data_IF_378745896653
#
_entry.id   IF_378745896653
#
_cell.length_a   1.000
_cell.length_b   1.000
_cell.length_c   1.000
_cell.angle_alpha   90.00
_cell.angle_beta   90.00
_cell.angle_gamma   90.00
#
_symmetry.space_group_name_H-M   'P 1'
#
loop_
_entity.id
_entity.type
_entity.pdbx_description
1 polymer ?
#
# COMPACT_ATOMS: atom_id res chain seq x y z
N UNK A 1 -30.98 13.30 18.52
CA UNK A 1 -29.78 12.28 18.71
C UNK A 1 -29.54 11.95 20.20
N UNK A 2 -29.13 11.02 20.76
CA UNK A 2 -28.64 10.99 22.16
C UNK A 2 -27.31 10.20 22.05
N UNK A 3 -26.00 10.71 22.96
CA UNK A 3 -24.61 9.76 22.30
C UNK A 3 -24.81 8.46 23.40
N UNK A 4 -25.14 7.38 22.77
CA UNK A 4 -24.88 6.36 24.36
C UNK A 4 -23.67 5.17 24.15
N UNK A 5 -22.47 5.95 23.77
CA UNK A 5 -21.21 5.25 23.78
C UNK A 5 -20.15 5.78 23.07
N UNK A 6 -19.01 5.96 23.48
CA UNK A 6 -17.71 6.07 23.01
C UNK A 6 -16.68 5.20 22.58
N UNK A 7 -16.14 5.27 21.05
CA UNK A 7 -15.06 3.82 21.04
C UNK A 7 -13.73 4.38 20.87
N UNK A 8 -13.20 3.62 20.60
CA UNK A 8 -11.74 3.93 20.93
C UNK A 8 -11.13 4.53 18.77
N UNK A 9 -10.51 5.75 18.80
CA UNK A 9 -10.09 5.83 17.50
C UNK A 9 -9.97 4.51 16.88
N UNK A 10 -10.36 4.21 15.39
CA UNK A 10 -10.06 3.96 14.38
C UNK A 10 -8.49 3.51 13.90
N UNK A 11 -7.93 2.53 13.95
CA UNK A 11 -6.36 2.31 13.53
C UNK A 11 -6.33 3.50 12.37
N UNK A 12 -4.95 4.12 11.89
CA UNK A 12 -4.49 4.67 10.84
C UNK A 12 -4.96 3.96 9.58
N UNK A 13 -4.56 2.40 9.09
CA UNK A 13 -4.60 1.37 8.11
C UNK A 13 -6.06 0.77 8.31
N UNK A 14 -7.06 1.46 8.80
CA UNK A 14 -8.37 0.41 8.51
C UNK A 14 -8.90 1.12 6.96
N UNK A 15 -9.79 0.46 6.34
CA UNK A 15 -10.17 1.04 4.96
C UNK A 15 -11.76 2.08 5.41
N UNK A 16 -11.80 1.60 7.29
CA UNK A 16 -13.12 1.68 7.56
C UNK A 16 -12.96 3.00 8.15
N UNK A 17 -13.11 4.30 8.10
CA UNK A 17 -13.08 5.52 9.47
C UNK A 17 -14.51 5.83 9.35
N UNK A 18 -14.75 6.26 10.62
CA UNK A 18 -16.05 7.55 11.52
C UNK A 18 -15.65 7.75 12.41
N UNK A 19 -16.32 8.94 12.10
CA UNK A 19 -16.83 10.00 13.60
C UNK A 19 -17.60 10.03 14.13
N UNK A 20 -19.03 9.54 13.80
CA UNK A 20 -20.03 8.92 14.44
C UNK A 20 -20.47 7.54 13.69
N UNK A 21 -21.24 6.86 14.69
CA UNK A 21 -21.89 5.79 14.31
C UNK A 21 -23.53 6.01 14.68
N UNK A 22 -24.01 5.55 13.66
CA UNK A 22 -25.30 5.65 14.23
C UNK A 22 -26.23 3.90 13.57
N UNK A 23 -27.54 3.82 14.10
CA UNK A 23 -28.15 2.74 13.74
C UNK A 23 -28.81 3.32 12.42
N UNK A 24 -28.67 2.01 11.61
CA UNK A 24 -29.47 1.92 10.00
C UNK A 24 -31.01 2.20 10.02
N UNK A 25 -31.55 1.83 11.07
CA UNK A 25 -32.72 1.76 11.34
C UNK A 25 -33.51 3.52 11.82
N UNK A 26 -32.01 3.91 12.90
CA UNK A 26 -32.84 5.74 12.76
C UNK A 26 -32.79 6.23 11.39
N UNK A 27 -31.63 6.04 10.79
CA UNK A 27 -31.40 6.86 9.43
C UNK A 27 -32.98 6.64 8.41
N UNK A 28 -33.61 5.01 8.10
CA UNK A 28 -34.71 5.02 7.63
C UNK A 28 -35.74 6.03 8.37
N UNK A 29 -35.64 5.80 9.89
CA UNK A 29 -36.99 6.57 10.48
C UNK A 29 -37.03 7.88 10.63
N UNK A 30 -35.86 8.29 10.13
CA UNK A 30 -35.60 10.37 10.14
C UNK A 30 -35.54 10.30 8.15
N UNK A 31 -35.65 9.78 7.49
CA UNK A 31 -35.61 9.70 6.48
C UNK A 31 -37.41 9.93 5.48
N UNK A 32 -37.86 11.28 4.86
CA UNK A 32 -38.50 11.47 3.99
C UNK A 32 -39.43 9.82 3.39
N UNK A 33 -38.21 9.60 2.33
CA UNK A 33 -38.27 8.35 1.31
C UNK A 33 -38.11 7.72 2.01
N UNK A 34 -38.95 6.64 2.73
CA UNK A 34 -38.35 5.08 3.44
C UNK A 34 -38.05 4.03 2.20
N UNK A 35 -38.68 4.29 1.22
CA UNK A 35 -39.08 3.62 0.15
C UNK A 35 -37.81 3.23 -0.46
N UNK A 36 -37.06 3.92 -0.48
CA UNK A 36 -35.77 4.13 -1.52
C UNK A 36 -34.94 3.16 -0.70
N UNK A 37 -34.51 2.71 0.85
CA UNK A 37 -34.24 2.08 1.46
C UNK A 37 -34.56 0.57 1.44
N UNK A 38 -35.61 0.23 0.88
CA UNK A 38 -36.17 -1.37 0.09
C UNK A 38 -36.33 -1.42 -1.09
N UNK A 39 -35.63 -0.88 -1.79
CA UNK A 39 -35.61 -0.69 -3.29
C UNK A 39 -33.78 -1.53 -4.02
N UNK A 40 -35.10 -2.79 -4.31
CA UNK A 40 -33.14 -3.38 -4.62
C UNK A 40 -32.79 -2.57 -6.52
N UNK A 41 -31.88 -2.52 -6.34
CA UNK A 41 -30.97 -1.82 -7.28
C UNK A 41 -30.29 -0.50 -6.64
N UNK A 42 -30.77 -0.01 -5.52
CA UNK A 42 -29.67 1.36 -4.31
C UNK A 42 -28.36 0.59 -4.27
N UNK A 43 -27.23 0.83 -4.47
CA UNK A 43 -26.04 1.04 -4.01
C UNK A 43 -25.42 1.80 -3.63
N UNK A 44 -26.03 2.06 -2.89
CA UNK A 44 -26.27 3.61 -1.77
C UNK A 44 -24.74 3.19 -0.84
N UNK A 45 -25.05 1.81 -0.36
CA UNK A 45 -24.80 1.32 1.16
C UNK A 45 -23.59 -0.15 0.43
N UNK A 46 -22.31 0.41 1.73
CA UNK A 46 -21.13 -0.77 1.67
C UNK A 46 -22.11 -2.23 2.35
N UNK A 47 -22.18 -3.25 2.05
CA UNK A 47 -22.45 -4.15 2.54
C UNK A 47 -20.85 -5.68 2.58
N UNK A 48 -20.87 -5.86 3.97
CA UNK A 48 -19.70 -6.67 4.56
C UNK A 48 -20.82 -7.61 5.16
N UNK A 49 -19.88 -8.69 4.63
CA UNK A 49 -20.40 -10.40 4.87
C UNK A 49 -19.56 -11.28 5.24
N UNK A 50 -19.27 -12.05 6.54
CA UNK A 50 -18.41 -12.56 6.86
C UNK A 50 -18.48 -14.08 6.66
N UNK A 51 -17.57 -14.52 6.37
CA UNK A 51 -18.13 -16.17 5.65
C UNK A 51 -17.16 -16.52 6.24
N UNK A 52 -17.69 -18.19 6.27
CA UNK A 52 -17.34 -19.66 6.93
C UNK A 52 -15.88 -19.92 5.89
N UNK A 53 -14.84 -20.26 7.31
CA UNK A 53 -13.81 -21.31 6.26
C UNK A 53 -14.40 -22.21 4.89
N UNK A 54 -13.36 -22.53 3.64
CA UNK A 54 -13.66 -23.23 2.55
C UNK A 54 -15.52 -22.73 1.85
N UNK A 55 -15.91 -21.42 2.40
CA UNK A 55 -16.88 -20.54 1.47
C UNK A 55 -16.18 -20.87 -0.30
N UNK A 56 -16.96 -21.08 -0.78
CA UNK A 56 -16.81 -20.89 -1.91
C UNK A 56 -17.73 -19.83 -2.96
N UNK A 57 -16.67 -18.82 -2.83
CA UNK A 57 -16.79 -17.26 -3.73
C UNK A 57 -17.45 -17.44 -4.94
N UNK A 58 -16.99 -18.19 -5.79
CA UNK A 58 -17.22 -18.12 -7.41
C UNK A 58 -19.21 -18.71 -7.48
N UNK A 59 -19.11 -19.85 -6.22
CA UNK A 59 -20.77 -20.56 -6.13
C UNK A 59 -21.60 -19.39 -5.70
N UNK A 60 -21.27 -18.80 -4.92
CA UNK A 60 -21.81 -17.64 -3.72
C UNK A 60 -22.15 -16.60 -5.42
N UNK A 61 -21.50 -16.09 -5.93
CA UNK A 61 -21.41 -15.32 -6.94
C UNK A 61 -22.56 -15.84 -8.27
N UNK A 62 -22.12 -16.84 -8.66
CA UNK A 62 -23.16 -17.16 -9.67
C UNK A 62 -24.71 -17.38 -9.12
N UNK A 63 -24.64 -17.01 -7.56
CA UNK A 63 -26.42 -17.08 -7.10
C UNK A 63 -26.84 -15.56 -7.22
N UNK A 64 -25.58 -14.96 -6.74
CA UNK A 64 -26.30 -13.59 -6.95
C UNK A 64 -26.85 -13.32 -7.99
N UNK A 65 -26.38 -13.75 -9.31
CA UNK A 65 -27.14 -13.36 -10.88
C UNK A 65 -28.37 -13.69 -10.65
N UNK A 66 -28.98 -14.79 -9.89
CA UNK A 66 -30.37 -15.12 -10.38
C UNK A 66 -31.17 -14.39 -9.27
N UNK A 67 -30.59 -14.07 -8.01
CA UNK A 67 -31.16 -12.65 -7.08
C UNK A 67 -31.55 -11.29 -7.42
N UNK A 68 -30.38 -11.08 -8.75
CA UNK A 68 -30.55 -9.66 -8.95
C UNK A 68 -31.84 -9.97 -10.35
N UNK A 69 -32.07 -10.98 -10.87
CA UNK A 69 -32.80 -11.32 -12.10
C UNK A 69 -34.37 -11.36 -11.06
N UNK A 70 -34.62 -11.89 -9.79
CA UNK A 70 -35.21 -11.64 -9.12
C UNK A 70 -36.46 -11.12 -8.66
N UNK A 71 -35.17 -10.09 -8.24
CA UNK A 71 -35.53 -8.87 -7.32
C UNK A 71 -35.59 -7.11 -8.06
N UNK A 72 -34.45 -7.13 -9.09
CA UNK A 72 -34.22 -6.08 -9.96
C UNK A 72 -36.05 -6.26 -11.19
N UNK A 73 -36.44 -4.92 -10.89
CA UNK A 73 -37.63 -4.76 -12.15
C UNK A 73 -36.63 -4.57 -13.57
N UNK A 74 -37.83 -4.61 -14.19
CA UNK A 74 -37.76 -4.72 -15.80
C UNK A 74 -37.07 -3.61 -16.39
N UNK A 75 -37.41 -2.50 -15.68
CA UNK A 75 -37.20 -1.31 -16.38
C UNK A 75 -35.84 -1.10 -15.89
N UNK A 76 -35.05 -1.58 -14.68
CA UNK A 76 -34.24 -1.27 -14.46
C UNK A 76 -33.06 -1.88 -15.15
N UNK A 77 -33.56 -3.09 -15.45
CA UNK A 77 -32.66 -4.24 -16.16
C UNK A 77 -32.49 -3.77 -17.42
N UNK A 78 -33.60 -3.10 -18.17
CA UNK A 78 -33.78 -2.55 -19.44
C UNK A 78 -32.54 -0.71 -19.69
N UNK A 79 -32.56 -0.25 -18.67
CA UNK A 79 -32.11 1.53 -18.67
C UNK A 79 -30.40 1.34 -18.33
N UNK A 80 -30.34 -0.13 -17.80
CA UNK A 80 -28.77 -0.28 -17.46
C UNK A 80 -27.66 -1.21 -17.56
N UNK A 81 -26.49 -1.04 -17.59
CA UNK A 81 -25.69 -2.22 -17.99
C UNK A 81 -25.70 -2.88 -17.31
N UNK A 82 -25.70 -4.47 -17.26
CA UNK A 82 -25.85 -5.45 -16.77
C UNK A 82 -24.88 -5.23 -15.26
N UNK A 83 -25.11 -5.11 -14.26
CA UNK A 83 -24.62 -4.99 -12.62
C UNK A 83 -24.34 -6.38 -12.28
N UNK A 84 -23.31 -6.77 -12.46
CA UNK A 84 -23.20 -7.89 -11.73
C UNK A 84 -22.25 -7.60 -9.92
N UNK A 85 -23.12 -8.02 -9.34
CA UNK A 85 -22.73 -8.21 -7.58
C UNK A 85 -21.23 -8.61 -7.73
N UNK A 86 -20.00 -8.59 -7.39
CA UNK A 86 -18.90 -9.48 -6.91
C UNK A 86 -18.69 -9.25 -5.68
N UNK A 87 -17.73 -10.35 -5.27
CA UNK A 87 -17.35 -10.25 -3.96
C UNK A 87 -15.51 -9.60 -3.58
N UNK A 88 -15.74 -8.48 -3.19
CA UNK A 88 -14.37 -8.25 -2.83
C UNK A 88 -13.79 -8.37 -1.13
N UNK A 89 -13.11 -9.03 -1.31
CA UNK A 89 -11.41 -9.82 -0.29
C UNK A 89 -11.30 -8.28 0.14
N UNK A 90 -11.81 -8.54 1.73
CA UNK A 90 -11.54 -6.88 2.39
C UNK A 90 -10.07 -6.69 2.34
N UNK A 91 -9.26 -7.84 2.63
CA UNK A 91 -7.83 -7.67 2.51
C UNK A 91 -6.91 -7.08 1.13
N UNK A 92 -8.01 -7.13 0.00
CA UNK A 92 -7.44 -6.70 -0.95
C UNK A 92 -7.74 -5.24 -1.65
N UNK A 93 -8.82 -4.78 -0.73
CA UNK A 93 -9.38 -3.61 -1.14
C UNK A 93 -8.31 -2.31 -1.35
N UNK A 94 -7.46 -2.65 -0.54
CA UNK A 94 -6.50 -1.08 -0.23
C UNK A 94 -5.84 -0.83 -2.13
N UNK A 95 -5.42 -2.17 -2.71
CA UNK A 95 -4.50 -2.02 -3.83
C UNK A 95 -5.24 -2.85 -4.66
N UNK A 96 -6.33 -3.17 -4.65
CA UNK A 96 -7.12 -4.44 -5.86
C UNK A 96 -8.57 -3.63 -5.88
N UNK A 97 -9.20 -3.12 -4.88
CA UNK A 97 -10.81 -2.47 -5.33
C UNK A 97 -10.32 -1.25 -6.27
N UNK A 98 -11.37 -1.63 -7.67
CA UNK A 98 -12.03 -1.09 -8.36
C UNK A 98 -13.25 -0.64 -8.60
N UNK A 99 -13.78 -0.30 -7.47
CA UNK A 99 -15.11 0.14 -7.01
C UNK A 99 -15.46 1.59 -7.28
N UNK A 100 -16.39 1.69 -7.85
CA UNK A 100 -16.87 3.23 -7.91
C UNK A 100 -17.40 3.78 -6.07
N UNK A 101 -16.19 4.39 -5.94
CA UNK A 101 -16.97 5.68 -4.93
C UNK A 101 -16.50 4.21 -3.35
N UNK A 102 -15.48 4.24 -3.35
CA UNK A 102 -14.84 3.26 -2.07
C UNK A 102 -14.59 4.04 -0.93
N UNK A 103 -15.13 3.41 0.26
CA UNK A 103 -15.36 4.16 1.73
C UNK A 103 -14.11 4.56 1.88
N UNK A 104 -12.60 4.30 1.74
CA UNK A 104 -11.68 4.29 1.90
C UNK A 104 -10.26 5.05 0.81
N UNK A 105 -9.35 5.26 1.05
CA UNK A 105 -8.54 5.72 -0.10
C UNK A 105 -7.84 4.73 -0.21
N UNK A 106 -8.33 4.43 -1.52
CA UNK A 106 -7.60 2.98 -2.40
C UNK A 106 -6.36 3.44 -3.02
N UNK A 107 -5.40 2.95 -3.57
CA UNK A 107 -4.33 2.93 -4.35
C UNK A 107 -4.80 1.86 -5.04
N UNK A 108 -3.35 1.95 -6.21
CA UNK A 108 -3.40 1.06 -7.12
C UNK A 108 -1.81 0.13 -7.60
N UNK A 109 -1.78 -0.73 -6.97
CA UNK A 109 -0.79 -2.34 -6.86
C UNK A 109 0.37 -1.70 -8.51
N UNK A 110 -0.29 -0.69 -9.26
CA UNK A 110 0.49 -0.62 -10.40
C UNK A 110 1.91 0.63 -10.01
N UNK A 111 0.99 1.79 -9.20
CA UNK A 111 2.24 2.40 -8.55
C UNK A 111 3.12 2.12 -7.36
N UNK A 112 2.62 1.08 -6.95
CA UNK A 112 3.50 0.74 -6.11
C UNK A 112 4.72 -0.12 -6.77
N UNK A 113 4.30 -0.73 -7.92
CA UNK A 113 5.47 -1.62 -8.55
C UNK A 113 6.42 -0.37 -9.67
N UNK A 114 5.30 1.09 -10.17
CA UNK A 114 6.57 2.13 -10.84
C UNK A 114 7.30 2.54 -9.76
N UNK A 115 6.74 2.93 -8.76
CA UNK A 115 7.87 3.40 -7.42
C UNK A 115 9.12 2.06 -6.85
N UNK A 116 8.55 1.19 -6.92
CA UNK A 116 9.95 0.24 -6.74
C UNK A 116 10.78 0.23 -7.67
N UNK A 117 10.56 0.02 -9.14
CA UNK A 117 11.40 0.81 -10.76
C UNK A 117 11.72 1.41 -10.27
N UNK A 118 11.09 3.04 -10.14
CA UNK A 118 12.19 3.81 -10.24
C UNK A 118 13.10 4.28 -8.91
N UNK A 119 13.06 3.54 -7.48
CA UNK A 119 13.60 3.38 -6.75
C UNK A 119 14.88 2.79 -6.76
N UNK A 120 14.69 1.38 -7.51
CA UNK A 120 15.68 0.80 -8.13
C UNK A 120 16.77 0.95 -9.06
N UNK A 121 15.75 2.04 -10.20
CA UNK A 121 16.97 2.87 -11.39
C UNK A 121 17.90 3.88 -10.56
N UNK A 122 17.21 4.15 -9.36
CA UNK A 122 17.88 5.66 -8.55
C UNK A 122 19.32 4.93 -7.87
N UNK A 123 18.98 3.90 -7.43
CA UNK A 123 20.00 3.33 -6.54
C UNK A 123 20.95 2.23 -8.00
N UNK A 124 20.62 1.98 -8.75
CA UNK A 124 21.51 1.80 -9.75
C UNK A 124 22.15 2.78 -10.01
N UNK A 125 21.67 4.22 -10.49
CA UNK A 125 22.64 4.95 -10.72
C UNK A 125 23.71 5.55 -9.73
N UNK A 126 23.17 5.58 -8.34
CA UNK A 126 24.08 5.70 -7.24
C UNK A 126 25.38 5.00 -7.22
N UNK A 127 25.09 3.29 -7.61
CA UNK A 127 26.41 2.59 -7.93
C UNK A 127 26.93 2.56 -8.64
N UNK A 128 26.19 2.82 -9.78
CA UNK A 128 27.17 3.10 -11.30
C UNK A 128 28.17 4.57 -11.02
N UNK A 129 27.63 5.30 -10.26
CA UNK A 129 28.71 6.97 -9.54
C UNK A 129 29.94 6.47 -8.92
N UNK A 130 29.53 5.78 -7.74
CA UNK A 130 29.85 5.23 -7.13
C UNK A 130 31.40 4.46 -7.40
N UNK A 131 30.79 3.17 -8.19
CA UNK A 131 31.93 2.42 -8.75
C UNK A 131 32.81 3.42 -9.62
N UNK A 132 32.35 4.44 -10.39
CA UNK A 132 33.29 5.62 -11.15
C UNK A 132 34.45 6.49 -10.37
N UNK A 133 33.83 6.89 -9.31
CA UNK A 133 34.21 7.71 -8.16
C UNK A 133 35.39 6.86 -7.54
N UNK A 134 35.01 5.53 -7.24
CA UNK A 134 35.97 4.87 -6.85
C UNK A 134 37.04 4.30 -7.64
N UNK A 135 36.74 4.10 -9.11
CA UNK A 135 38.01 4.17 -9.88
C UNK A 135 38.92 4.94 -10.32
N UNK A 136 38.35 6.22 -10.39
CA UNK A 136 38.62 7.30 -10.74
C UNK A 136 39.83 7.76 -9.39
N UNK A 137 39.60 7.20 -8.01
CA UNK A 137 40.24 7.91 -7.11
C UNK A 137 41.56 6.20 -7.12
N UNK A 138 41.38 5.31 -7.64
CA UNK A 138 42.09 4.20 -7.59
C UNK A 138 43.29 4.43 -7.79
N UNK A 139 43.93 5.07 -9.03
CA UNK A 139 45.15 5.30 -9.69
C UNK A 139 46.09 6.24 -8.24
N UNK A 140 45.23 7.42 -7.33
CA UNK A 140 46.12 8.01 -6.31
C UNK A 140 46.01 6.65 -5.37
N UNK A 141 45.72 6.04 -5.18
CA UNK A 141 45.47 4.92 -3.87
C UNK A 141 46.81 3.71 -4.58
N UNK A 142 46.69 3.72 -5.59
CA UNK A 142 48.09 2.68 -5.96
C UNK A 142 49.27 2.91 -5.95
N UNK A 143 49.64 4.46 -5.70
CA UNK A 143 50.74 5.09 -5.97
C UNK A 143 51.28 5.07 -4.06
N UNK A 144 49.95 5.05 -3.23
CA UNK A 144 50.31 5.12 -2.03
C UNK A 144 50.37 3.53 -1.40
N UNK A 145 49.50 2.92 -1.83
CA UNK A 145 49.99 1.41 -1.66
C UNK A 145 51.48 0.97 -2.30
N UNK A 146 51.90 1.20 -3.38
CA UNK A 146 53.03 0.92 -3.98
C UNK A 146 54.11 1.49 -3.04
N UNK A 147 54.05 2.75 -2.42
CA UNK A 147 54.92 2.81 -1.64
C UNK A 147 55.38 2.49 -0.61
N UNK A 148 53.90 2.34 0.01
CA UNK A 148 54.11 0.99 1.27
C UNK A 148 54.72 -0.30 0.88
N UNK A 149 54.24 -0.76 0.44
CA UNK A 149 54.81 -2.68 -0.07
C UNK A 149 56.39 -1.96 -0.43
N UNK A 150 57.20 -1.14 -1.23
CA UNK A 150 58.18 -0.88 -0.54
C UNK A 150 58.46 -0.61 0.63
N UNK A 151 57.92 -0.28 1.56
CA UNK A 151 58.44 -0.63 2.89
C UNK A 151 58.32 -1.60 3.62
N UNK A 152 57.90 -2.49 3.12
CA UNK A 152 57.79 -3.93 3.63
C UNK A 152 56.20 -4.04 4.36
N UNK A 153 55.00 -3.64 3.94
CA UNK A 153 53.96 -3.31 4.30
C UNK A 153 52.83 -4.68 3.64
N UNK A 154 52.58 -5.63 4.67
CA UNK A 154 51.78 -6.73 4.42
C UNK A 154 50.76 -6.28 3.69
N UNK A 155 50.47 -7.47 2.48
CA UNK A 155 49.09 -7.58 1.99
C UNK A 155 47.72 -7.52 2.96
N UNK A 156 47.98 -8.55 3.78
CA UNK A 156 46.88 -8.24 4.89
C UNK A 156 46.61 -7.60 5.95
N UNK A 157 47.36 -6.68 6.12
CA UNK A 157 47.64 -5.40 7.03
C UNK A 157 46.90 -4.49 6.11
N UNK A 158 47.24 -3.59 4.23
CA UNK A 158 46.64 -2.95 3.12
C UNK A 158 45.35 -3.53 3.53
N UNK A 159 45.13 -4.53 3.14
CA UNK A 159 43.46 -5.07 3.32
C UNK A 159 42.60 -4.58 4.07
N UNK A 160 42.99 -4.71 5.18
CA UNK A 160 42.19 -4.73 6.63
C UNK A 160 42.31 -3.23 6.98
N UNK A 161 42.99 -2.06 6.72
CA UNK A 161 43.33 -1.02 7.02
C UNK A 161 41.49 -0.23 5.69
N UNK A 162 41.91 -0.60 4.59
CA UNK A 162 41.07 -0.42 3.03
C UNK A 162 39.50 -0.61 3.67
N UNK A 163 39.56 -1.81 4.24
CA UNK A 163 37.95 -2.63 4.07
C UNK A 163 37.89 -1.79 5.71
N UNK A 164 38.16 -1.36 6.70
CA UNK A 164 38.02 -0.93 7.73
C UNK A 164 37.74 0.44 7.49
N UNK A 165 38.63 1.26 6.91
CA UNK A 165 38.37 2.88 6.03
C UNK A 165 37.11 2.76 5.57
N UNK A 166 36.60 1.92 4.98
CA UNK A 166 35.36 1.50 3.96
C UNK A 166 34.28 1.50 4.65
N UNK A 167 34.11 0.48 5.74
CA UNK A 167 33.27 0.02 6.69
C UNK A 167 32.47 1.20 7.29
N UNK A 168 33.82 2.00 7.78
CA UNK A 168 33.53 3.29 8.99
C UNK A 168 32.63 4.40 7.93
N UNK A 169 33.33 4.54 7.01
CA UNK A 169 32.99 5.66 5.52
C UNK A 169 31.13 5.09 5.89
N UNK A 170 31.18 4.17 4.92
CA UNK A 170 29.87 3.52 4.90
C UNK A 170 29.21 3.47 5.98
N UNK A 171 28.89 2.92 7.13
CA UNK A 171 28.54 3.24 8.63
C UNK A 171 28.42 4.74 8.97
N UNK A 172 29.32 5.38 8.85
CA UNK A 172 28.86 6.62 8.97
C UNK A 172 27.73 7.32 7.94
N UNK A 173 27.93 7.07 6.42
CA UNK A 173 26.68 7.73 5.83
C UNK A 173 26.00 6.82 5.85
N UNK A 174 25.73 6.03 6.18
CA UNK A 174 24.15 5.38 6.66
C UNK A 174 23.52 5.66 7.88
N UNK A 175 24.08 5.94 9.19
CA UNK A 175 23.57 6.85 10.36
C UNK A 175 23.67 8.15 9.87
N UNK A 176 23.94 9.00 9.05
CA UNK A 176 23.55 10.28 8.54
C UNK A 176 22.14 9.98 7.85
N UNK A 177 22.17 9.03 6.84
CA UNK A 177 20.91 9.00 5.32
C UNK A 177 19.75 8.35 6.19
N UNK A 178 19.64 7.53 7.96
CA UNK A 178 18.71 7.62 8.39
C UNK A 178 18.24 8.04 9.37
N UNK A 179 18.98 9.32 9.91
CA UNK A 179 18.90 10.81 10.49
C UNK A 179 18.18 12.05 9.51
N UNK A 180 19.14 11.73 8.12
CA UNK A 180 18.17 12.52 6.82
C UNK A 180 17.17 11.81 7.08
N UNK A 181 16.27 10.74 6.96
CA UNK A 181 15.15 9.82 6.57
C UNK A 181 14.05 9.97 7.28
N UNK A 182 14.51 10.45 9.10
CA UNK A 182 13.64 10.22 9.73
C UNK A 182 13.13 12.34 10.14
N UNK A 183 14.45 12.76 9.64
CA UNK A 183 14.02 14.33 9.68
C UNK A 183 12.95 14.50 8.13
N UNK A 184 12.75 13.86 7.29
CA UNK A 184 12.63 13.99 5.98
C UNK A 184 10.92 13.76 5.94
N UNK A 185 10.61 12.20 6.59
CA UNK A 185 9.49 11.81 6.61
C UNK A 185 8.45 12.66 6.94
N UNK A 186 7.44 13.33 6.57
CA UNK A 186 6.02 14.01 6.38
C UNK A 186 5.32 13.15 7.99
N UNK A 187 5.10 13.76 8.92
CA UNK A 187 4.52 13.50 9.97
C UNK A 187 2.86 12.71 9.90
#
# INVERSE_FOLDING_TARGET
>A
MTVTGVVKNVPRNSHFHFNMLGSFETLIAINDNKEQFQQWGNSSFYTYILVQPGFEVAAFEAKLVNLVKKYHTEEWRNKTKPHRYYLQPLQDIHLNSHINFDIGKNNDVRYLYLLAGLALIILLLACINYMNLTTARATLRAKEVGMRKVVGADRLQLLKQFMGESLLLTLAASLIALLLVELLLPA
#
